data_IF_027974154986
#
_entry.id   IF_027974154986
#
_cell.length_a   1.000
_cell.length_b   1.000
_cell.length_c   1.000
_cell.angle_alpha   90.00
_cell.angle_beta   90.00
_cell.angle_gamma   90.00
#
_symmetry.space_group_name_H-M   'P 1'
#
loop_
_entity.id
_entity.type
_entity.pdbx_description
1 polymer ?
#
# COMPACT_ATOMS: atom_id res chain seq x y z
N UNK A 1 -2.18 4.13 20.63
CA UNK A 1 -1.66 3.65 19.35
C UNK A 1 -3.44 2.72 18.98
N UNK A 2 -3.37 1.37 19.78
CA UNK A 2 -4.32 0.82 19.67
C UNK A 2 -5.70 1.35 20.04
N UNK A 3 -5.84 1.70 21.08
CA UNK A 3 -7.34 3.21 21.82
C UNK A 3 -7.09 3.93 20.46
N UNK A 4 -6.24 4.48 19.66
CA UNK A 4 -6.89 5.06 18.83
C UNK A 4 -7.41 4.83 17.42
N UNK A 5 -6.95 3.64 17.14
CA UNK A 5 -7.14 2.47 16.20
C UNK A 5 -8.46 2.36 16.14
N UNK A 6 -8.55 1.55 17.76
CA UNK A 6 -10.32 1.35 18.13
C UNK A 6 -11.51 2.56 18.00
N UNK A 7 -10.73 3.90 18.02
CA UNK A 7 -11.87 4.97 18.36
C UNK A 7 -11.76 5.18 16.73
N UNK A 8 -11.17 4.51 15.68
CA UNK A 8 -11.38 4.98 14.33
C UNK A 8 -12.10 4.24 14.18
N UNK A 9 -12.43 2.88 14.08
CA UNK A 9 -13.25 1.92 14.08
C UNK A 9 -14.34 1.78 14.44
N UNK A 10 -14.74 2.36 15.92
CA UNK A 10 -15.91 3.15 16.47
C UNK A 10 -16.81 3.95 15.45
N UNK A 11 -15.52 4.98 15.49
CA UNK A 11 -16.33 6.54 14.72
C UNK A 11 -16.96 5.92 13.08
N UNK A 12 -15.86 4.75 12.27
CA UNK A 12 -16.74 4.07 11.16
C UNK A 12 -17.72 3.26 11.38
N UNK A 13 -18.03 2.85 12.37
CA UNK A 13 -18.94 1.88 12.87
C UNK A 13 -20.43 3.15 13.41
N UNK A 14 -20.18 4.17 13.64
CA UNK A 14 -21.40 4.96 14.20
C UNK A 14 -21.63 5.63 12.53
N UNK A 15 -21.13 6.04 11.66
CA UNK A 15 -20.95 6.52 10.00
C UNK A 15 -21.54 5.57 9.46
N UNK A 16 -21.70 4.21 9.59
CA UNK A 16 -22.37 2.79 9.24
C UNK A 16 -22.73 2.88 7.76
N UNK A 17 -21.13 3.34 6.91
CA UNK A 17 -21.41 3.37 5.58
C UNK A 17 -21.30 1.70 4.71
N UNK A 18 -22.49 1.88 3.75
CA UNK A 18 -22.90 0.89 2.73
C UNK A 18 -21.44 0.11 2.09
N UNK A 19 -20.37 1.06 1.79
CA UNK A 19 -19.13 0.44 1.41
C UNK A 19 -17.90 1.01 2.28
N UNK A 20 -17.01 0.19 2.45
CA UNK A 20 -15.79 0.33 2.67
C UNK A 20 -14.43 -0.18 2.10
N UNK A 21 -13.66 0.87 1.22
CA UNK A 21 -12.44 0.76 0.78
C UNK A 21 -11.20 0.60 1.56
N UNK A 22 -10.42 -0.42 1.10
CA UNK A 22 -8.99 -0.62 1.87
C UNK A 22 -8.12 -0.71 1.11
N UNK A 23 -7.26 -0.02 0.61
CA UNK A 23 -6.05 0.58 0.37
C UNK A 23 -4.59 -0.22 1.65
N UNK A 24 -4.19 -1.46 1.29
CA UNK A 24 -3.47 -1.56 2.71
C UNK A 24 -1.91 -2.67 2.10
N UNK A 25 -1.30 -2.65 2.74
CA UNK A 25 -0.16 -3.76 2.72
C UNK A 25 0.93 -3.26 2.35
N UNK A 26 0.84 -1.99 1.56
CA UNK A 26 1.92 -1.86 0.86
C UNK A 26 2.84 -0.77 0.89
N UNK A 27 2.63 -0.28 2.19
CA UNK A 27 3.81 0.84 2.96
C UNK A 27 4.52 -0.22 3.90
N UNK A 28 4.06 -1.16 4.17
CA UNK A 28 4.33 -2.05 5.29
C UNK A 28 5.28 -3.15 4.81
N UNK A 29 4.78 -3.56 3.62
CA UNK A 29 5.72 -4.75 2.67
C UNK A 29 7.13 -4.00 2.28
N UNK A 30 6.65 -3.11 1.86
CA UNK A 30 8.01 -2.10 0.94
C UNK A 30 9.25 -3.02 1.87
N UNK A 31 10.42 -3.09 0.68
CA UNK A 31 11.60 -3.81 1.51
C UNK A 31 12.21 -2.57 1.99
N UNK A 32 12.93 -2.78 2.90
CA UNK A 32 14.15 -1.51 3.26
C UNK A 32 15.73 -2.15 3.42
N UNK A 33 16.53 -1.56 3.56
CA UNK A 33 18.05 -1.55 4.48
C UNK A 33 17.97 -2.33 5.85
N UNK A 34 18.26 -3.24 6.23
CA UNK A 34 18.47 -3.67 7.61
C UNK A 34 18.75 -2.31 8.47
N UNK A 35 17.94 -2.88 9.75
CA UNK A 35 17.99 -1.59 10.88
C UNK A 35 19.77 -0.70 10.97
N UNK A 36 20.41 -1.72 11.38
CA UNK A 36 22.02 -1.09 11.32
C UNK A 36 22.25 -0.83 10.29
N UNK A 37 22.22 -0.82 9.36
CA UNK A 37 22.88 0.40 7.63
C UNK A 37 21.82 1.57 7.57
N UNK A 38 20.06 1.35 8.15
CA UNK A 38 19.61 2.46 8.21
C UNK A 38 19.81 3.27 9.23
N UNK A 39 20.17 3.18 10.38
CA UNK A 39 20.93 3.59 11.62
C UNK A 39 22.26 4.87 11.28
N UNK A 40 23.32 3.39 10.62
CA UNK A 40 24.53 4.13 9.76
C UNK A 40 24.15 5.48 8.77
N UNK A 41 23.31 5.71 8.27
CA UNK A 41 22.74 5.92 7.20
C UNK A 41 22.41 7.52 7.72
N UNK A 42 21.32 7.36 8.59
CA UNK A 42 20.93 8.50 9.56
C UNK A 42 21.72 8.94 10.17
N UNK A 43 22.99 8.42 10.57
CA UNK A 43 23.91 9.36 11.50
C UNK A 43 25.09 9.75 10.66
N UNK A 44 25.34 9.41 9.36
CA UNK A 44 26.76 9.74 8.24
C UNK A 44 25.99 10.83 6.87
N UNK A 45 24.50 10.51 6.46
CA UNK A 45 23.90 10.72 5.24
C UNK A 45 23.16 11.99 5.31
N UNK A 46 22.76 12.75 4.37
CA UNK A 46 22.25 14.09 4.90
C UNK A 46 20.45 14.16 4.95
N UNK A 47 20.59 14.90 5.94
CA UNK A 47 18.74 14.75 6.75
C UNK A 47 17.59 14.04 5.41
N UNK A 48 17.67 14.51 4.66
CA UNK A 48 16.86 13.99 3.47
C UNK A 48 16.89 12.92 2.90
N UNK A 49 17.95 11.83 3.47
CA UNK A 49 18.02 10.35 3.29
C UNK A 49 17.86 9.58 4.50
N UNK A 50 16.75 10.28 5.75
CA UNK A 50 17.23 9.70 6.32
C UNK A 50 15.35 8.95 6.70
N UNK A 51 15.40 7.85 7.41
CA UNK A 51 13.89 7.27 7.69
C UNK A 51 13.57 6.45 6.54
N UNK A 52 12.83 5.81 6.82
CA UNK A 52 12.60 4.48 6.09
C UNK A 52 12.04 4.55 4.67
N UNK A 53 11.84 5.74 4.44
CA UNK A 53 11.19 6.58 2.72
C UNK A 53 12.25 6.99 2.23
N UNK A 54 13.45 6.92 3.04
CA UNK A 54 14.60 8.57 2.82
C UNK A 54 15.69 7.90 1.19
N UNK A 55 15.46 6.33 1.13
CA UNK A 55 16.07 6.15 0.21
C UNK A 55 15.43 5.65 -1.16
N UNK A 56 14.03 5.84 -1.07
CA UNK A 56 13.04 5.60 -1.80
C UNK A 56 13.20 7.07 -3.25
N UNK A 57 12.65 6.15 -3.94
CA UNK A 57 12.79 6.92 -5.16
C UNK A 57 11.06 8.51 -5.58
N UNK A 58 11.86 9.63 -5.88
CA UNK A 58 11.13 10.57 -5.85
C UNK A 58 9.77 10.30 -7.25
N UNK A 59 8.09 10.27 -6.32
CA UNK A 59 7.00 10.19 -7.46
C UNK A 59 6.95 11.39 -8.92
N UNK A 60 7.69 12.49 -7.97
CA UNK A 60 7.60 13.99 -8.79
C UNK A 60 8.44 14.82 -9.06
N UNK A 61 9.19 14.89 -9.99
CA UNK A 61 10.33 16.01 -10.21
C UNK A 61 9.42 17.75 -10.47
N UNK A 62 10.55 18.67 -10.61
CA UNK A 62 10.53 20.26 -10.33
C UNK A 62 9.50 20.33 -12.10
N UNK A 63 8.99 20.70 -12.32
CA UNK A 63 8.42 21.48 -13.47
C UNK A 63 9.04 22.75 -13.67
N UNK A 64 9.37 23.55 -12.60
CA UNK A 64 9.81 25.38 -12.82
C UNK A 64 11.47 25.13 -13.34
N UNK A 65 11.91 24.78 -13.26
CA UNK A 65 13.40 24.71 -13.70
C UNK A 65 14.37 23.26 -13.90
N UNK A 66 14.59 23.42 -15.31
CA UNK A 66 15.67 22.58 -15.97
C UNK A 66 17.08 21.82 -14.71
N UNK A 67 17.78 22.97 -14.14
CA UNK A 67 18.56 22.68 -13.71
C UNK A 67 18.04 21.94 -12.11
N UNK A 68 16.72 22.47 -11.48
CA UNK A 68 16.61 21.53 -10.28
C UNK A 68 15.76 20.31 -10.60
N UNK A 69 15.09 20.45 -12.17
CA UNK A 69 14.68 18.56 -12.15
C UNK A 69 16.10 18.08 -12.20
N UNK A 70 16.80 18.28 -12.69
CA UNK A 70 18.27 17.51 -12.88
C UNK A 70 18.89 17.34 -11.44
N UNK A 71 18.85 17.83 -10.96
CA UNK A 71 19.45 18.26 -9.28
C UNK A 71 18.42 16.75 -8.75
N UNK A 72 17.20 16.66 -8.63
CA UNK A 72 16.37 15.99 -8.23
C UNK A 72 16.46 14.52 -8.56
N UNK A 73 16.74 14.68 -10.04
CA UNK A 73 16.88 13.48 -10.82
C UNK A 73 18.02 12.73 -10.57
N UNK A 74 19.42 13.30 -10.35
CA UNK A 74 20.58 12.73 -10.00
C UNK A 74 20.52 12.55 -8.87
N UNK A 75 20.08 13.33 -7.43
CA UNK A 75 19.63 12.43 -5.91
C UNK A 75 18.87 11.40 -5.83
N UNK A 76 17.96 11.54 -6.66
CA UNK A 76 16.70 10.11 -6.73
C UNK A 76 17.65 8.82 -7.08
N UNK A 77 18.15 9.52 -7.86
CA UNK A 77 19.16 8.04 -9.00
C UNK A 77 20.20 7.65 -7.52
N UNK A 78 20.94 8.72 -6.82
CA UNK A 78 21.74 8.51 -5.98
C UNK A 78 21.33 7.56 -4.69
N UNK A 79 19.84 7.84 -4.50
CA UNK A 79 19.54 7.33 -3.29
C UNK A 79 18.86 5.78 -3.50
N UNK A 80 18.59 5.52 -5.09
CA UNK A 80 18.53 4.28 -5.34
C UNK A 80 19.43 3.56 -5.04
N UNK A 81 21.01 3.73 -5.84
CA UNK A 81 21.89 3.21 -6.30
C UNK A 81 22.29 2.73 -4.82
N UNK A 82 22.28 3.78 -3.49
CA UNK A 82 22.47 3.40 -2.14
C UNK A 82 21.96 2.58 -1.67
N UNK A 83 20.29 2.66 -1.98
CA UNK A 83 19.29 1.43 -1.68
C UNK A 83 20.08 0.19 -2.16
N UNK A 84 19.60 -0.15 -3.25
CA UNK A 84 20.64 -1.14 -4.04
C UNK A 84 21.78 -2.27 -3.23
N UNK A 85 22.70 -0.90 -2.79
CA UNK A 85 23.70 -1.55 -2.61
C UNK A 85 23.69 -1.93 -1.38
N UNK A 86 22.88 -1.16 -0.01
CA UNK A 86 22.63 -1.95 1.35
C UNK A 86 21.94 -2.83 1.08
N UNK A 87 20.97 -3.24 0.48
CA UNK A 87 20.25 -4.35 0.57
C UNK A 87 21.07 -5.71 -0.27
N UNK A 88 22.50 -5.56 0.15
CA UNK A 88 22.98 -6.52 -0.25
C UNK A 88 23.25 -7.42 1.55
N UNK A 89 23.23 -6.54 2.31
CA UNK A 89 23.45 -6.78 4.02
C UNK A 89 22.28 -7.56 4.31
N UNK A 90 20.91 -7.59 3.35
CA UNK A 90 19.70 -8.17 3.84
C UNK A 90 18.82 -7.09 3.53
N UNK A 91 17.83 -7.77 4.00
CA UNK A 91 16.12 -6.77 4.06
C UNK A 91 15.50 -7.24 5.03
N UNK A 92 14.26 -6.24 5.02
CA UNK A 92 13.42 -6.39 6.34
C UNK A 92 12.04 -5.41 5.37
N UNK A 93 11.03 -5.78 5.72
CA UNK A 93 9.99 -5.30 5.77
C UNK A 93 9.51 -4.05 7.11
N UNK A 94 8.62 -3.32 6.94
CA UNK A 94 8.18 -2.58 8.16
C UNK A 94 7.54 -2.66 9.08
N UNK A 95 6.87 -4.28 9.03
CA UNK A 95 5.90 -4.67 9.50
C UNK A 95 6.45 -6.40 9.35
N UNK A 96 6.29 -7.12 10.63
CA UNK A 96 6.67 -8.41 10.38
C UNK A 96 5.45 -9.11 9.88
N UNK A 97 5.28 -9.93 8.49
CA UNK A 97 4.15 -10.48 7.64
C UNK A 97 3.32 -11.23 8.64
N UNK A 98 3.31 -11.63 9.73
CA UNK A 98 2.22 -12.24 10.55
C UNK A 98 1.43 -11.54 11.34
N UNK A 99 2.51 -10.40 12.37
CA UNK A 99 1.72 -9.05 12.54
C UNK A 99 0.77 -8.37 11.77
N UNK A 100 0.87 -7.92 10.23
CA UNK A 100 0.38 -8.00 9.33
C UNK A 100 -0.93 -8.47 9.27
N UNK A 101 -0.81 -9.64 9.11
CA UNK A 101 -1.82 -10.89 9.17
C UNK A 101 -3.06 -10.44 10.57
N UNK A 102 -2.43 -10.63 11.25
CA UNK A 102 -3.17 -10.27 12.53
C UNK A 102 -3.72 -9.35 12.84
N UNK A 103 -3.35 -8.16 12.44
CA UNK A 103 -3.74 -6.67 12.61
C UNK A 103 -4.93 -6.28 11.48
N UNK A 104 -5.06 -6.99 10.05
CA UNK A 104 -5.68 -7.31 8.97
C UNK A 104 -7.13 -8.09 9.72
N UNK A 105 -6.63 -9.68 10.16
CA UNK A 105 -7.83 -10.30 10.17
C UNK A 105 -8.65 -9.67 11.54
N UNK A 106 -8.29 -8.97 12.22
CA UNK A 106 -8.73 -7.65 13.38
C UNK A 106 -9.40 -6.99 12.56
N UNK A 107 -9.27 -5.97 11.86
CA UNK A 107 -10.00 -5.39 10.94
C UNK A 107 -11.07 -5.76 10.23
N UNK A 108 -10.86 -6.77 9.34
CA UNK A 108 -11.80 -7.23 8.85
C UNK A 108 -13.45 -7.41 9.67
N UNK A 109 -12.64 -8.72 10.67
CA UNK A 109 -13.65 -9.03 11.93
C UNK A 109 -14.45 -8.25 12.14
N UNK A 110 -13.68 -6.78 12.79
CA UNK A 110 -13.76 -5.52 13.29
C UNK A 110 -15.50 -4.87 12.48
N UNK A 111 -14.98 -5.25 10.97
CA UNK A 111 -15.84 -4.18 10.10
C UNK A 111 -17.02 -5.29 9.73
N UNK A 112 -17.34 -7.09 9.97
CA UNK A 112 -18.63 -7.33 9.93
C UNK A 112 -19.89 -6.66 10.23
N UNK A 113 -20.04 -6.76 11.89
CA UNK A 113 -21.34 -5.94 12.19
C UNK A 113 -21.81 -4.70 11.14
N UNK A 114 -20.70 -4.10 10.16
CA UNK A 114 -21.53 -3.02 9.66
C UNK A 114 -22.31 -3.90 8.83
N UNK A 115 -22.49 -4.76 8.09
CA UNK A 115 -22.57 -5.27 6.97
C UNK A 115 -22.36 -4.45 5.44
N UNK A 116 -20.92 -3.55 5.85
CA UNK A 116 -20.68 -2.45 4.51
C UNK A 116 -19.99 -3.84 3.75
N UNK A 117 -20.41 -3.88 2.23
CA UNK A 117 -19.87 -4.27 1.15
C UNK A 117 -17.96 -3.59 1.89
N UNK A 118 -17.45 -4.84 2.06
CA UNK A 118 -15.69 -4.48 2.15
C UNK A 118 -15.11 -4.79 0.91
N UNK A 119 -14.24 -3.62 0.14
CA UNK A 119 -13.45 -4.11 -0.90
C UNK A 119 -12.28 -3.84 -0.34
N UNK A 120 -11.02 -4.50 -0.86
CA UNK A 120 -9.41 -4.79 -0.72
C UNK A 120 -9.05 -4.25 -1.45
N UNK A 121 -8.11 -3.47 -1.73
CA UNK A 121 -7.54 -3.38 -2.62
C UNK A 121 -6.01 -3.49 -2.48
N UNK A 122 -5.10 -4.98 -3.46
CA UNK A 122 -4.02 -4.88 -3.36
C UNK A 122 -2.99 -4.50 -3.56
N UNK A 123 -1.62 -5.04 -3.57
CA UNK A 123 -0.71 -4.27 -3.90
C UNK A 123 -0.45 -4.74 -5.43
N UNK A 124 0.56 -3.85 -6.08
CA UNK A 124 0.64 -3.73 -7.86
C UNK A 124 2.38 -3.80 -7.87
N UNK A 125 2.05 -4.31 -9.19
CA UNK A 125 3.99 -4.65 -9.46
C UNK A 125 4.81 -2.75 -9.81
N UNK A 126 5.93 -3.09 -9.09
CA UNK A 126 6.88 -2.41 -9.32
C UNK A 126 8.30 -1.98 -9.64
N UNK A 127 8.79 -1.26 -9.96
CA UNK A 127 10.13 -1.52 -10.52
C UNK A 127 11.03 -2.25 -9.91
N UNK A 128 11.42 -3.47 -10.21
CA UNK A 128 12.39 -4.10 -9.19
C UNK A 128 14.10 -3.57 -8.90
N UNK A 129 14.38 -2.53 -10.18
CA UNK A 129 15.87 -1.40 -10.29
C UNK A 129 15.36 -0.59 -8.91
N UNK A 130 14.51 0.15 -9.02
CA UNK A 130 14.08 0.82 -7.64
C UNK A 130 13.52 0.55 -6.41
N UNK A 131 12.67 -0.50 -6.55
CA UNK A 131 12.50 -0.94 -5.30
C UNK A 131 12.75 -2.55 -4.82
N UNK A 132 13.92 -2.71 -5.12
CA UNK A 132 14.57 -4.16 -5.40
C UNK A 132 14.33 -4.77 -4.17
N UNK A 133 13.15 -6.47 -4.48
CA UNK A 133 12.96 -7.36 -3.24
C UNK A 133 11.33 -7.06 -3.05
N UNK A 134 11.18 -5.93 -3.69
CA UNK A 134 9.78 -5.47 -3.21
C UNK A 134 8.13 -5.96 -3.73
N UNK A 135 8.48 -6.83 -4.96
CA UNK A 135 7.29 -7.41 -5.84
C UNK A 135 7.43 -8.70 -5.22
N UNK A 136 8.61 -9.37 -4.69
CA UNK A 136 8.59 -10.66 -3.89
C UNK A 136 7.86 -10.70 -2.19
N UNK A 137 7.67 -9.46 -1.90
CA UNK A 137 7.30 -9.21 -0.62
C UNK A 137 5.55 -9.00 -1.05
N UNK A 138 5.57 -8.24 -2.23
CA UNK A 138 3.82 -7.96 -2.30
C UNK A 138 3.27 -9.15 -2.55
N UNK A 139 3.80 -10.22 -3.52
CA UNK A 139 3.12 -11.57 -3.33
C UNK A 139 3.00 -12.07 -2.36
N UNK A 140 3.88 -12.12 -1.54
CA UNK A 140 3.88 -12.83 -0.33
C UNK A 140 2.70 -12.27 0.82
N UNK A 141 2.60 -10.77 0.49
CA UNK A 141 1.34 -10.26 1.19
C UNK A 141 0.21 -10.60 0.28
N UNK A 142 -0.11 -10.95 -1.30
CA UNK A 142 -1.64 -11.27 -1.97
C UNK A 142 -1.45 -13.09 -1.15
N UNK A 143 -0.94 -13.78 -1.16
CA UNK A 143 -1.01 -14.90 -0.53
C UNK A 143 -2.13 -14.74 1.34
N UNK A 144 -1.52 -13.14 1.85
CA UNK A 144 -1.86 -13.41 2.63
C UNK A 144 -3.46 -12.52 2.74
N UNK A 145 -3.39 -11.59 1.80
CA UNK A 145 -4.74 -10.46 1.90
C UNK A 145 -5.97 -11.76 1.43
N UNK A 146 -5.34 -13.69 0.48
CA UNK A 146 -6.15 -13.61 -0.46
C UNK A 146 -6.67 -15.03 0.45
N UNK A 147 -6.28 -14.89 1.53
CA UNK A 147 -6.91 -16.50 2.63
C UNK A 147 -7.73 -15.40 3.84
N UNK A 148 -7.32 -13.91 4.31
CA UNK A 148 -8.24 -13.48 5.15
C UNK A 148 -9.30 -12.79 4.68
N UNK A 149 -9.41 -12.49 3.34
CA UNK A 149 -10.32 -12.06 2.42
C UNK A 149 -11.72 -13.20 2.02
N UNK A 150 -10.88 -14.38 1.62
CA UNK A 150 -11.61 -15.34 1.72
C UNK A 150 -12.95 -15.97 2.53
N UNK A 151 -11.89 -16.06 3.96
CA UNK A 151 -12.44 -16.36 5.14
C UNK A 151 -13.76 -15.13 5.99
N UNK A 152 -13.41 -13.86 5.18
CA UNK A 152 -14.58 -12.68 5.57
C UNK A 152 -15.35 -12.19 4.91
N UNK A 153 -15.47 -12.60 3.45
CA UNK A 153 -16.56 -12.33 2.46
C UNK A 153 -16.01 -10.54 1.49
N UNK A 154 -14.95 -10.41 1.83
CA UNK A 154 -14.67 -9.01 1.56
C UNK A 154 -14.15 -9.15 -0.41
N UNK A 155 -14.26 -8.55 -0.91
CA UNK A 155 -13.61 -8.56 -2.51
C UNK A 155 -12.46 -8.02 -2.28
N UNK A 156 -11.79 -8.27 -3.23
CA UNK A 156 -10.39 -8.52 -3.64
C UNK A 156 -10.22 -7.62 -5.03
N UNK A 157 -9.39 -6.37 -5.00
CA UNK A 157 -8.76 -6.22 -6.46
C UNK A 157 -7.50 -6.23 -6.67
N UNK A 158 -7.14 -6.84 -7.53
CA UNK A 158 -5.69 -6.94 -7.61
C UNK A 158 -5.18 -6.10 -9.03
N UNK A 159 -4.34 -4.43 -8.43
CA UNK A 159 -4.51 -3.72 -9.46
C UNK A 159 -3.75 -3.89 -10.75
N UNK A 160 -2.87 -5.34 -10.48
CA UNK A 160 -2.00 -5.88 -11.48
C UNK A 160 -3.05 -5.96 -12.79
N UNK A 161 -3.94 -6.40 -12.83
CA UNK A 161 -5.03 -6.91 -14.16
C UNK A 161 -5.36 -5.92 -14.55
N UNK A 162 -5.76 -4.64 -14.00
CA UNK A 162 -6.25 -3.16 -14.55
C UNK A 162 -5.08 -2.46 -14.86
N UNK A 163 -4.12 -2.58 -14.25
CA UNK A 163 -2.59 -1.30 -14.97
C UNK A 163 -1.85 -1.51 -15.59
N UNK A 164 -1.56 -0.57 -16.59
CA UNK A 164 -0.19 -1.10 -17.72
C UNK A 164 0.93 -0.44 -17.03
N UNK A 165 2.06 -1.65 -17.26
CA UNK A 165 3.20 -1.30 -16.92
C UNK A 165 3.97 0.41 -17.20
N UNK A 166 3.78 0.80 -16.20
CA UNK A 166 4.84 2.36 -16.30
C UNK A 166 3.72 3.21 -16.99
N UNK A 167 3.11 3.39 -17.99
CA UNK A 167 1.81 4.31 -18.42
C UNK A 167 0.89 4.49 -17.33
N UNK A 168 0.47 4.00 -16.66
CA UNK A 168 -0.36 3.96 -15.22
C UNK A 168 0.51 4.75 -13.85
N UNK A 169 1.71 5.02 -14.43
CA UNK A 169 2.39 5.04 -12.82
C UNK A 169 2.97 6.41 -13.34
N UNK A 170 3.46 6.90 -11.95
CA UNK A 170 4.85 8.01 -11.62
C UNK A 170 5.91 7.77 -11.97
N UNK A 171 7.24 8.80 -11.72
CA UNK A 171 8.04 8.64 -12.37
C UNK A 171 8.80 7.83 -11.00
N UNK A 172 8.29 7.54 -9.91
CA UNK A 172 8.96 6.44 -9.61
C UNK A 172 8.68 4.79 -9.68
N UNK A 173 7.71 4.46 -10.55
CA UNK A 173 6.96 3.39 -11.20
C UNK A 173 6.48 2.82 -9.91
N UNK A 174 5.89 3.49 -8.81
CA UNK A 174 5.58 3.06 -7.65
C UNK A 174 3.94 3.64 -7.52
N UNK A 175 3.71 5.08 -7.49
CA UNK A 175 2.73 5.71 -7.64
C UNK A 175 2.07 5.78 -8.61
N UNK A 176 0.63 5.72 -8.15
CA UNK A 176 -0.28 5.55 -10.04
C UNK A 176 -0.18 7.04 -9.92
N UNK A 177 -0.25 7.38 -11.26
CA UNK A 177 -0.85 8.57 -11.78
C UNK A 177 -2.33 8.46 -11.89
N UNK A 178 -2.96 9.84 -12.57
CA UNK A 178 -3.90 9.91 -12.36
C UNK A 178 -5.28 8.84 -13.71
N UNK A 179 -4.53 7.86 -14.44
CA UNK A 179 -5.14 7.55 -15.24
C UNK A 179 -5.06 5.78 -14.54
N UNK A 180 -4.19 5.44 -13.59
CA UNK A 180 -4.02 4.53 -12.88
C UNK A 180 -5.19 4.34 -11.73
N UNK A 181 -5.30 5.63 -11.09
CA UNK A 181 -6.07 5.84 -9.92
C UNK A 181 -7.68 5.68 -10.78
N UNK A 182 -8.05 6.16 -12.13
CA UNK A 182 -9.24 5.74 -13.05
C UNK A 182 -9.39 4.74 -12.82
N UNK A 183 -8.51 3.52 -13.27
CA UNK A 183 -8.45 2.01 -13.56
C UNK A 183 -9.18 1.80 -12.44
N UNK A 184 -8.15 1.77 -11.54
CA UNK A 184 -8.62 0.64 -10.12
C UNK A 184 -9.96 1.16 -9.65
N UNK A 185 -9.99 2.93 -9.42
CA UNK A 185 -11.60 3.14 -9.36
C UNK A 185 -12.74 2.44 -9.95
N UNK A 186 -12.63 2.43 -11.08
CA UNK A 186 -13.46 1.57 -12.04
C UNK A 186 -14.06 0.50 -11.76
N UNK A 187 -12.68 -0.32 -11.48
CA UNK A 187 -12.69 -1.83 -10.89
C UNK A 187 -13.31 -2.08 -9.79
N UNK A 188 -13.08 -0.80 -8.89
CA UNK A 188 -13.78 -0.55 -7.00
C UNK A 188 -15.59 -0.65 -7.64
N UNK A 189 -15.56 0.31 -8.30
CA UNK A 189 -16.90 0.50 -8.95
C UNK A 189 -17.53 -0.20 -9.28
N UNK A 190 -17.20 -1.31 -10.38
CA UNK A 190 -17.70 -2.46 -11.11
C UNK A 190 -18.16 -3.54 -10.39
N UNK A 191 -16.83 -4.10 -9.52
CA UNK A 191 -17.02 -4.71 -8.02
C UNK A 191 -18.39 -4.52 -6.99
N UNK A 192 -18.38 -3.20 -6.08
CA UNK A 192 -19.43 -2.75 -5.39
C UNK A 192 -21.05 -3.11 -5.78
N UNK A 193 -20.30 -3.08 -7.54
CA UNK A 193 -22.18 -2.90 -8.59
C UNK A 193 -22.49 -4.11 -8.55
N UNK A 194 -21.74 -5.23 -8.79
CA UNK A 194 -22.33 -6.43 -8.83
C UNK A 194 -22.05 -7.43 -7.51
N UNK A 195 -21.94 -6.92 -6.51
CA UNK A 195 -21.86 -7.20 -5.70
C UNK A 195 -23.45 -7.24 -4.79
N UNK A 196 -24.05 -6.36 -5.29
CA UNK A 196 -25.42 -5.40 -4.96
C UNK A 196 -25.16 -4.64 -3.66
N UNK A 197 -26.00 -4.22 -3.27
CA UNK A 197 -26.44 -3.66 -1.92
C UNK A 197 -26.34 -4.96 -1.23
N UNK A 198 -25.12 -5.22 -0.40
CA UNK A 198 -25.55 -6.15 0.84
C UNK A 198 -27.26 -5.48 1.47
N UNK A 199 -27.77 -6.71 1.45
CA UNK A 199 -29.23 -7.04 1.65
C UNK A 199 -29.75 -6.17 2.62
N UNK A 200 -30.14 -5.01 3.25
CA UNK A 200 -30.32 -4.97 4.82
C UNK A 200 -31.71 -5.85 4.67
N UNK A 201 -31.39 -7.14 5.12
CA UNK A 201 -32.76 -8.63 5.21
C UNK A 201 -32.91 -8.53 6.50
N UNK A 202 -33.61 -7.00 6.94
CA UNK A 202 -35.27 -7.28 7.63
C UNK A 202 -34.66 -8.65 8.87
N UNK A 203 -34.18 -7.59 10.10
CA UNK A 203 -34.37 -8.08 11.11
C UNK A 203 -34.92 -6.80 12.12
N UNK A 204 -36.28 -6.15 11.81
CA UNK A 204 -36.75 -5.22 12.63
C UNK A 204 -38.06 -5.42 12.35
N UNK A 205 -38.70 -6.32 12.08
CA UNK A 205 -40.14 -6.61 12.16
C UNK A 205 -40.33 -8.05 13.41
N UNK A 206 -40.96 -7.57 14.42
CA UNK A 206 -41.44 -8.33 15.70
C UNK A 206 -40.83 -8.12 16.30
#
# INVERSE_FOLDING_TARGET
MLDEALQRVQEMVDFAPDVVIIGCGIAESIVHPPRRVQDFIERFAPSGWHGVAGLQPRPYFSTSSWRRRTRQRVTSWAKVRVKTATMKFGARQRMDPAEFRQHFDLLLTSLRPLGACVVVVGAWETDDRLFPGTNDAFRALDVTLAESIAAQGALLIDPRLCLRIWDDYLEDHMHWNDAGHERVAAQVVSAVRTAGPSSRRTAGGE
#
